data_IF_545294955481
#
_entry.id   IF_545294955481
#
_cell.length_a   1.000
_cell.length_b   1.000
_cell.length_c   1.000
_cell.angle_alpha   90.00
_cell.angle_beta   90.00
_cell.angle_gamma   90.00
#
_symmetry.space_group_name_H-M   'P 1'
#
loop_
_entity.id
_entity.type
_entity.pdbx_description
1 polymer ?
#
# COMPACT_ATOMS: atom_id res chain seq x y z
N UNK A 1 -38.06 28.62 43.61
CA UNK A 1 -37.84 27.29 44.76
C UNK A 1 -38.07 26.14 43.94
N UNK A 2 -36.99 25.75 43.88
CA UNK A 2 -37.20 23.91 43.33
C UNK A 2 -37.06 22.99 44.19
N UNK A 3 -38.10 22.78 44.63
CA UNK A 3 -37.99 21.40 45.70
C UNK A 3 -36.91 20.46 45.12
N UNK A 4 -35.99 20.43 46.62
CA UNK A 4 -34.73 19.31 46.50
C UNK A 4 -35.65 18.05 46.56
N UNK A 5 -35.40 17.08 46.08
CA UNK A 5 -36.16 15.48 46.07
C UNK A 5 -35.04 14.47 47.21
N UNK A 6 -35.17 14.42 47.87
CA UNK A 6 -34.43 13.88 49.07
C UNK A 6 -34.69 12.15 48.92
N UNK A 7 -34.95 11.69 47.37
CA UNK A 7 -34.59 10.42 47.74
C UNK A 7 -33.82 9.69 47.21
N UNK A 8 -33.10 8.81 48.17
CA UNK A 8 -32.07 8.06 47.68
C UNK A 8 -31.92 7.49 46.02
N UNK A 9 -31.22 7.89 45.38
CA UNK A 9 -30.76 7.51 43.89
C UNK A 9 -30.38 6.04 43.58
N UNK A 10 -31.39 5.23 43.30
CA UNK A 10 -30.41 4.02 43.16
C UNK A 10 -29.63 3.46 42.40
N UNK A 11 -28.93 1.89 42.80
CA UNK A 11 -27.82 1.78 42.61
C UNK A 11 -27.58 1.28 41.09
N UNK A 12 -28.50 1.34 40.51
CA UNK A 12 -28.67 1.13 38.69
C UNK A 12 -28.74 2.26 38.11
N UNK A 13 -29.15 3.50 38.86
CA UNK A 13 -28.81 4.85 38.35
C UNK A 13 -26.84 5.49 38.54
N UNK A 14 -26.30 5.14 38.93
CA UNK A 14 -24.97 5.09 38.84
C UNK A 14 -24.05 4.13 37.99
N UNK A 15 -23.64 5.31 36.79
CA UNK A 15 -22.07 5.14 36.67
C UNK A 15 -21.41 5.34 35.27
N UNK A 16 -20.24 6.33 35.08
CA UNK A 16 -19.03 5.32 34.84
C UNK A 16 -18.01 5.96 35.96
N UNK A 17 -16.75 5.10 36.24
CA UNK A 17 -15.55 5.33 37.11
C UNK A 17 -14.56 5.33 35.79
N UNK A 18 -14.35 6.42 35.39
CA UNK A 18 -13.25 5.93 34.07
C UNK A 18 -13.23 7.40 33.69
N UNK A 19 -13.04 7.24 32.04
CA UNK A 19 -12.82 8.66 31.02
C UNK A 19 -13.96 8.51 30.08
N UNK A 20 -14.56 9.61 30.00
CA UNK A 20 -15.61 9.55 28.73
C UNK A 20 -15.35 10.90 27.61
N UNK A 21 -15.64 10.95 26.59
CA UNK A 21 -15.70 11.53 25.61
C UNK A 21 -16.87 13.22 25.97
N UNK A 22 -16.82 14.21 25.68
CA UNK A 22 -18.23 15.44 25.71
C UNK A 22 -19.13 15.04 24.73
N UNK A 23 -19.34 13.74 24.21
CA UNK A 23 -20.49 13.64 23.67
C UNK A 23 -21.98 13.67 24.74
N UNK A 24 -23.44 13.35 23.46
CA UNK A 24 -24.52 13.90 23.84
C UNK A 24 -24.60 12.49 24.91
N UNK A 25 -25.93 11.87 25.85
CA UNK A 25 -25.87 11.23 26.50
C UNK A 25 -25.97 9.90 25.83
N UNK A 26 -26.58 9.76 24.76
CA UNK A 26 -26.91 8.47 23.66
C UNK A 26 -25.93 8.09 22.72
N UNK A 27 -24.82 9.01 22.79
CA UNK A 27 -23.75 8.99 21.96
C UNK A 27 -22.21 9.13 22.54
N UNK A 28 -22.08 9.26 23.33
CA UNK A 28 -20.85 9.26 24.58
C UNK A 28 -19.87 8.40 24.99
N UNK A 29 -18.81 8.43 24.54
CA UNK A 29 -18.24 7.45 24.40
C UNK A 29 -17.11 7.17 25.59
N UNK A 30 -17.15 6.13 26.39
CA UNK A 30 -16.44 6.31 27.85
C UNK A 30 -15.62 5.01 27.63
N UNK A 31 -14.56 4.76 28.80
CA UNK A 31 -13.49 3.56 28.85
C UNK A 31 -13.44 3.67 30.61
N UNK A 32 -13.83 2.71 30.92
CA UNK A 32 -14.19 2.23 32.47
C UNK A 32 -12.51 1.84 32.92
N UNK A 33 -12.08 2.65 34.30
CA UNK A 33 -11.14 2.30 34.61
C UNK A 33 -10.67 0.68 34.97
N UNK A 34 -9.59 0.19 34.75
CA UNK A 34 -9.19 -1.47 35.66
C UNK A 34 -9.53 -1.00 37.13
N UNK A 35 -9.97 -1.99 38.17
CA UNK A 35 -9.95 -2.03 39.61
C UNK A 35 -8.05 -1.77 39.73
N UNK A 36 -7.33 -2.30 39.70
CA UNK A 36 -6.47 -1.95 39.93
C UNK A 36 -5.70 -0.31 39.39
N UNK A 37 -6.09 0.13 38.84
CA UNK A 37 -6.31 1.91 38.07
C UNK A 37 -7.00 2.58 39.13
N UNK A 38 -8.25 2.21 39.33
CA UNK A 38 -9.31 2.43 40.08
C UNK A 38 -9.10 3.33 41.17
N UNK A 39 -7.95 2.15 41.94
CA UNK A 39 -7.30 2.06 43.74
C UNK A 39 -6.43 3.17 43.42
N UNK A 40 -5.74 3.01 42.48
CA UNK A 40 -5.03 4.13 42.44
C UNK A 40 -5.34 5.60 42.25
N UNK A 41 -6.71 5.69 41.96
CA UNK A 41 -6.75 7.17 41.38
C UNK A 41 -7.99 7.38 42.46
N UNK A 42 -8.72 6.86 43.25
CA UNK A 42 -8.86 6.58 44.83
C UNK A 42 -8.22 6.75 46.20
N UNK A 43 -6.77 6.60 45.84
CA UNK A 43 -5.70 6.47 46.57
C UNK A 43 -5.97 7.77 47.68
N UNK A 44 -5.32 7.78 48.94
CA UNK A 44 -5.62 8.54 49.80
C UNK A 44 -4.35 9.97 49.57
N UNK A 45 -5.04 11.16 49.57
CA UNK A 45 -4.73 12.28 48.94
C UNK A 45 -4.30 12.37 47.30
N UNK A 46 -5.33 11.83 46.58
CA UNK A 46 -6.07 12.19 45.16
C UNK A 46 -7.23 12.91 45.31
N UNK A 47 -7.17 13.75 44.95
CA UNK A 47 -8.30 14.68 44.92
C UNK A 47 -8.59 15.45 43.46
N UNK A 48 -9.70 16.01 43.89
CA UNK A 48 -10.39 17.14 42.40
C UNK A 48 -9.21 18.23 42.27
N UNK A 49 -8.23 18.78 43.37
CA UNK A 49 -7.97 20.07 43.51
C UNK A 49 -6.30 19.61 43.10
N UNK A 50 -5.58 18.32 43.22
CA UNK A 50 -4.34 18.52 43.16
C UNK A 50 -4.40 16.92 41.77
N UNK A 51 -5.07 15.84 42.00
CA UNK A 51 -5.18 15.06 40.68
C UNK A 51 -4.03 15.23 39.68
N UNK A 52 -4.19 16.36 38.66
CA UNK A 52 -3.56 16.80 37.84
C UNK A 52 -1.77 16.86 38.01
N UNK A 53 -1.92 17.50 39.58
CA UNK A 53 -0.77 17.84 39.86
C UNK A 53 0.34 16.42 40.44
N UNK A 54 -0.24 15.60 40.45
CA UNK A 54 0.56 14.10 40.71
C UNK A 54 0.38 13.51 38.95
N UNK A 55 1.93 13.09 39.13
CA UNK A 55 2.00 12.97 37.69
C UNK A 55 1.81 11.38 37.30
N UNK A 56 1.92 10.50 38.24
CA UNK A 56 1.53 9.13 38.18
C UNK A 56 -0.35 9.58 37.84
N UNK A 57 -1.10 9.59 38.59
CA UNK A 57 -2.75 10.07 38.07
C UNK A 57 -2.83 10.51 36.76
N UNK A 58 -2.12 11.44 36.36
CA UNK A 58 -2.44 12.27 35.69
C UNK A 58 -2.17 11.50 33.95
N UNK A 59 -1.00 10.84 34.32
CA UNK A 59 -0.28 9.81 32.92
C UNK A 59 -1.54 8.88 33.08
N UNK A 60 -2.20 8.26 34.10
CA UNK A 60 -2.83 7.22 33.81
C UNK A 60 -4.21 7.56 33.22
N UNK A 61 -4.57 9.35 33.67
CA UNK A 61 -6.02 9.54 32.87
C UNK A 61 -6.10 9.71 31.48
N UNK A 62 -4.36 10.50 30.99
CA UNK A 62 -4.46 10.52 30.22
C UNK A 62 -4.52 9.43 28.95
N UNK A 63 -4.08 8.65 29.51
CA UNK A 63 -3.31 6.84 29.00
C UNK A 63 -5.22 6.62 28.68
N UNK A 64 -5.77 6.64 29.43
CA UNK A 64 -7.48 6.35 29.26
C UNK A 64 -8.62 7.26 28.45
N UNK A 65 -8.28 8.60 28.28
CA UNK A 65 -8.32 9.57 27.32
C UNK A 65 -7.87 9.57 25.75
N UNK A 66 -6.64 8.77 25.21
CA UNK A 66 -5.94 8.11 24.36
C UNK A 66 -6.83 6.93 23.98
N UNK A 67 -6.91 6.15 24.80
CA UNK A 67 -7.54 4.94 24.82
C UNK A 67 -9.31 5.54 23.89
N UNK A 68 -9.93 6.52 24.96
CA UNK A 68 -11.40 7.06 24.06
C UNK A 68 -11.36 7.54 22.91
N UNK A 69 -9.92 8.19 22.59
CA UNK A 69 -9.96 9.08 21.67
C UNK A 69 -9.87 7.94 20.51
N UNK A 70 -9.89 6.97 20.35
CA UNK A 70 -9.65 5.60 19.45
C UNK A 70 -10.88 5.07 18.25
N UNK A 71 -11.75 5.19 19.65
CA UNK A 71 -13.33 4.77 19.19
C UNK A 71 -14.54 5.86 19.64
N UNK A 72 -14.03 6.89 20.20
CA UNK A 72 -14.62 8.00 20.31
C UNK A 72 -15.66 8.38 18.81
N UNK A 73 -17.03 8.61 18.73
CA UNK A 73 -17.35 9.37 17.47
C UNK A 73 -16.96 10.68 17.17
N UNK A 74 -16.42 11.67 18.25
CA UNK A 74 -15.94 12.73 18.56
C UNK A 74 -14.54 13.03 17.47
N UNK A 75 -14.17 11.81 17.65
CA UNK A 75 -12.58 11.99 16.59
C UNK A 75 -12.41 10.76 15.75
N UNK A 76 -13.76 10.26 14.85
CA UNK A 76 -14.18 9.77 14.15
C UNK A 76 -13.13 10.28 13.02
N UNK A 77 -13.42 11.48 12.73
CA UNK A 77 -13.22 12.43 11.37
C UNK A 77 -12.17 13.13 11.34
N UNK A 78 -11.43 12.98 12.44
CA UNK A 78 -9.87 13.74 12.79
C UNK A 78 -8.77 12.77 12.46
N UNK A 79 -7.70 13.24 11.58
CA UNK A 79 -6.44 12.88 11.31
C UNK A 79 -6.00 12.45 12.64
N UNK A 80 -5.72 13.41 13.79
CA UNK A 80 -5.12 13.42 14.86
C UNK A 80 -5.44 13.65 15.53
N UNK A 81 -6.54 13.26 17.13
CA UNK A 81 -6.97 13.66 17.82
C UNK A 81 -6.46 14.32 18.95
N UNK A 82 -5.87 14.92 19.23
CA UNK A 82 -5.37 15.09 20.70
C UNK A 82 -6.06 15.57 21.84
N UNK A 83 -5.66 15.84 22.82
CA UNK A 83 -6.25 16.27 24.32
C UNK A 83 -6.45 17.59 24.30
N UNK A 84 -7.28 18.34 24.13
CA UNK A 84 -7.47 19.77 24.71
C UNK A 84 -7.40 19.70 26.61
N UNK A 85 -8.29 19.24 27.01
CA UNK A 85 -8.75 19.08 28.34
C UNK A 85 -9.28 17.94 28.75
N UNK A 86 -9.04 17.70 30.42
CA UNK A 86 -9.46 16.77 31.27
C UNK A 86 -10.30 17.29 32.46
N UNK A 87 -11.39 17.31 32.36
CA UNK A 87 -12.30 17.86 33.70
C UNK A 87 -12.64 16.64 34.59
N UNK A 88 -12.69 16.37 35.86
CA UNK A 88 -12.92 15.77 36.59
C UNK A 88 -14.71 15.96 36.91
N UNK A 89 -15.12 15.19 36.44
CA UNK A 89 -17.08 15.38 36.49
C UNK A 89 -17.44 14.47 37.40
N UNK A 90 -18.70 14.87 38.55
CA UNK A 90 -19.39 13.71 38.87
C UNK A 90 -20.80 13.80 38.36
N UNK A 91 -20.53 12.13 38.11
CA UNK A 91 -21.85 11.98 37.01
C UNK A 91 -23.15 10.99 37.48
N UNK A 92 -24.31 11.31 37.54
CA UNK A 92 -25.31 10.44 37.52
C UNK A 92 -26.03 10.89 36.07
N UNK A 93 -26.56 9.92 35.36
CA UNK A 93 -27.07 9.59 33.95
C UNK A 93 -28.31 9.99 33.63
N UNK A 94 -28.65 11.18 32.71
CA UNK A 94 -29.82 11.85 32.79
C UNK A 94 -29.94 13.13 33.01
N UNK A 95 -29.34 13.93 33.26
CA UNK A 95 -29.46 15.14 33.45
C UNK A 95 -28.35 15.96 32.86
N UNK A 96 -28.98 17.09 31.78
CA UNK A 96 -28.10 18.01 31.51
C UNK A 96 -27.14 18.93 31.87
N UNK A 97 -27.59 19.24 33.16
CA UNK A 97 -26.60 19.99 34.53
C UNK A 97 -27.59 18.80 35.76
N UNK A 98 -26.76 18.96 36.91
CA UNK A 98 -27.22 18.10 38.04
C UNK A 98 -26.79 19.49 39.03
N UNK A 99 -27.37 20.85 39.13
CA UNK A 99 -26.62 21.83 40.36
C UNK A 99 -26.66 20.97 41.67
N UNK A 100 -25.54 20.58 42.72
CA UNK A 100 -25.69 19.81 43.95
C UNK A 100 -25.09 18.59 43.52
N UNK A 101 -24.70 17.50 42.78
CA UNK A 101 -24.01 16.41 42.90
C UNK A 101 -22.56 16.75 42.76
N UNK A 102 -22.45 18.14 42.90
CA UNK A 102 -20.75 18.28 43.10
C UNK A 102 -20.56 18.01 44.61
N UNK A 103 -21.52 18.56 45.86
CA UNK A 103 -21.41 18.38 46.64
C UNK A 103 -20.84 17.09 47.56
N UNK A 104 -21.92 16.11 46.55
CA UNK A 104 -22.01 14.47 47.48
C UNK A 104 -20.63 13.94 47.24
N UNK A 105 -19.29 14.36 46.53
CA UNK A 105 -18.23 13.92 45.82
C UNK A 105 -17.41 14.74 47.00
N UNK A 106 -17.91 15.27 48.16
CA UNK A 106 -17.04 15.44 49.28
C UNK A 106 -15.63 14.57 49.16
N UNK A 107 -15.73 13.47 49.77
CA UNK A 107 -14.64 12.44 49.55
C UNK A 107 -13.89 11.91 48.24
N UNK A 108 -14.42 12.50 46.68
CA UNK A 108 -13.81 11.84 45.60
C UNK A 108 -13.93 10.19 45.46
N UNK A 109 -15.45 9.54 45.70
CA UNK A 109 -15.70 8.91 45.69
C UNK A 109 -16.14 7.80 44.30
N UNK A 110 -16.57 9.18 43.42
CA UNK A 110 -17.07 8.71 42.03
C UNK A 110 -16.50 9.61 40.94
N UNK A 111 -15.42 9.40 40.40
CA UNK A 111 -14.14 10.18 39.89
C UNK A 111 -15.06 9.50 38.06
N UNK A 112 -15.29 10.62 37.09
CA UNK A 112 -15.30 10.20 35.35
C UNK A 112 -14.55 11.80 35.06
N UNK A 113 -13.88 11.16 34.23
CA UNK A 113 -12.69 11.97 33.48
C UNK A 113 -13.92 11.99 32.42
N UNK A 114 -13.84 13.30 32.06
CA UNK A 114 -14.26 14.35 30.96
C UNK A 114 -13.49 14.74 29.72
N UNK A 115 -13.28 14.41 28.84
CA UNK A 115 -11.95 14.45 27.81
C UNK A 115 -13.07 15.11 26.86
N UNK A 116 -12.31 16.34 26.31
CA UNK A 116 -12.23 17.01 25.12
C UNK A 116 -11.01 16.97 23.89
N UNK A 117 -11.76 16.51 23.03
CA UNK A 117 -10.26 16.32 21.52
C UNK A 117 -10.95 17.45 20.72
N UNK A 118 -9.54 17.55 19.95
CA UNK A 118 -9.18 18.81 18.75
C UNK A 118 -8.21 18.02 17.51
N UNK A 119 -8.15 18.58 16.50
CA UNK A 119 -7.37 18.42 15.44
C UNK A 119 -6.06 18.91 16.01
N UNK A 120 -5.25 17.87 16.07
CA UNK A 120 -3.82 18.67 16.59
C UNK A 120 -2.91 18.30 15.10
N UNK A 121 -3.51 17.75 13.98
CA UNK A 121 -2.68 17.80 12.87
C UNK A 121 -2.48 19.31 12.34
N UNK A 122 -1.27 19.84 12.63
CA UNK A 122 -1.37 21.01 10.98
C UNK A 122 -2.29 20.62 9.74
N UNK A 123 -2.65 21.62 9.32
CA UNK A 123 -3.03 20.95 7.72
C UNK A 123 -1.92 20.81 7.04
N UNK A 124 -2.34 19.28 6.55
CA UNK A 124 -1.06 18.19 5.72
C UNK A 124 -0.88 19.35 4.96
N UNK A 125 0.35 19.57 5.18
CA UNK A 125 0.93 21.00 3.73
C UNK A 125 1.07 20.27 2.61
N UNK A 126 0.07 20.65 1.79
CA UNK A 126 0.17 20.01 0.37
C UNK A 126 1.07 19.82 -0.30
N UNK A 127 1.68 18.85 -0.37
CA UNK A 127 3.02 18.83 -0.58
C UNK A 127 3.32 19.05 -2.28
N UNK A 128 4.10 20.72 -2.01
CA UNK A 128 3.74 21.87 -3.50
C UNK A 128 4.70 21.62 -3.99
N UNK A 129 6.12 20.76 -3.40
CA UNK A 129 7.11 19.83 -4.42
C UNK A 129 6.49 18.78 -5.02
N UNK A 130 4.86 17.77 -4.82
CA UNK A 130 4.56 17.07 -6.02
C UNK A 130 3.56 17.75 -6.55
N UNK A 131 3.26 19.43 -6.92
CA UNK A 131 2.82 20.31 -7.95
C UNK A 131 4.16 20.38 -8.93
N UNK A 132 5.23 20.91 -8.71
CA UNK A 132 6.27 20.92 -8.55
C UNK A 132 7.14 19.69 -9.91
N UNK A 133 6.88 18.89 -8.86
CA UNK A 133 7.51 17.55 -9.90
C UNK A 133 5.72 17.11 -11.03
N UNK A 134 4.89 17.06 -11.08
CA UNK A 134 4.10 17.40 -12.00
C UNK A 134 4.66 18.14 -13.04
N UNK A 135 4.83 19.49 -13.13
CA UNK A 135 4.89 20.67 -13.49
C UNK A 135 6.53 20.49 -14.52
N UNK A 136 7.39 19.53 -13.86
CA UNK A 136 8.90 19.15 -14.29
C UNK A 136 8.08 18.14 -15.11
N UNK A 137 7.53 17.06 -15.02
CA UNK A 137 7.10 16.36 -16.07
C UNK A 137 6.06 16.51 -17.15
N UNK A 138 5.46 17.90 -16.43
CA UNK A 138 4.68 17.93 -17.95
C UNK A 138 6.26 19.28 -18.84
N UNK A 139 6.66 19.86 -18.14
CA UNK A 139 7.98 20.47 -18.71
C UNK A 139 8.48 19.57 -19.76
N UNK A 140 9.16 18.28 -19.17
CA UNK A 140 9.98 17.18 -19.83
C UNK A 140 8.83 16.70 -20.64
N UNK A 141 7.86 16.28 -20.73
CA UNK A 141 6.75 16.08 -21.92
C UNK A 141 6.93 17.16 -22.95
N UNK A 142 6.81 18.47 -22.66
CA UNK A 142 6.59 19.31 -23.92
C UNK A 142 7.89 19.79 -23.82
N UNK A 143 9.14 19.26 -23.37
CA UNK A 143 10.71 19.17 -24.76
C UNK A 143 10.86 18.24 -24.88
N UNK A 144 10.25 17.03 -24.87
CA UNK A 144 10.16 15.58 -25.55
C UNK A 144 9.44 15.68 -26.75
N UNK A 145 7.79 16.53 -26.62
CA UNK A 145 7.68 16.40 -27.70
C UNK A 145 8.01 17.83 -28.78
N UNK A 146 8.61 18.99 -28.73
CA UNK A 146 9.34 19.74 -28.75
C UNK A 146 10.47 19.04 -29.75
N UNK A 147 11.04 18.39 -29.11
CA UNK A 147 12.43 17.76 -29.59
C UNK A 147 11.95 16.61 -30.90
N UNK A 148 10.51 15.75 -30.49
CA UNK A 148 10.40 14.90 -31.50
C UNK A 148 10.07 15.70 -32.86
N UNK A 149 9.06 17.09 -32.71
CA UNK A 149 8.71 17.69 -33.84
C UNK A 149 10.52 18.21 -34.39
N UNK A 150 11.39 18.90 -33.37
CA UNK A 150 12.39 19.25 -34.03
C UNK A 150 13.10 18.00 -35.14
N UNK A 151 12.84 17.15 -34.52
CA UNK A 151 13.76 16.02 -35.30
C UNK A 151 12.89 14.92 -36.49
N UNK A 152 11.47 15.38 -36.43
CA UNK A 152 10.61 15.02 -37.30
C UNK A 152 10.77 16.15 -38.95
N UNK A 153 11.28 17.01 -38.61
CA UNK A 153 11.98 17.34 -40.03
C UNK A 153 13.63 17.33 -40.28
N UNK A 154 13.97 16.27 -39.48
CA UNK A 154 14.78 15.75 -40.28
C UNK A 154 15.03 14.14 -40.91
N UNK A 155 14.24 13.63 -40.70
CA UNK A 155 13.92 12.38 -41.50
C UNK A 155 13.01 12.38 -42.98
N UNK A 156 13.01 13.70 -43.48
CA UNK A 156 12.66 12.94 -44.69
C UNK A 156 14.07 13.05 -45.83
N UNK A 157 14.45 11.86 -45.54
CA UNK A 157 15.41 11.22 -46.75
C UNK A 157 14.25 10.03 -47.24
N UNK A 158 14.47 10.13 -48.37
CA UNK A 158 13.51 9.12 -49.11
C UNK A 158 14.33 7.46 -49.13
N UNK A 159 14.81 7.41 -48.55
CA UNK A 159 15.11 5.42 -48.30
C UNK A 159 14.14 5.12 -47.98
N UNK A 160 12.83 4.38 -48.87
CA UNK A 160 12.10 3.35 -49.14
C UNK A 160 13.13 2.09 -49.27
N UNK A 161 13.46 1.68 -47.62
CA UNK A 161 14.20 0.46 -48.21
C UNK A 161 13.34 -0.61 -47.08
N UNK A 162 12.51 -1.32 -48.51
CA UNK A 162 11.58 -2.56 -47.43
C UNK A 162 13.19 -3.42 -46.86
N UNK A 163 12.56 -3.13 -45.53
CA UNK A 163 13.69 -4.11 -44.73
C UNK A 163 12.27 -4.92 -43.69
N UNK A 164 11.91 -5.89 -44.54
CA UNK A 164 11.74 -6.94 -43.56
C UNK A 164 12.43 -6.73 -42.91
N UNK A 165 11.93 -7.00 -41.53
CA UNK A 165 11.95 -7.77 -40.08
C UNK A 165 12.94 -8.73 -40.25
N UNK A 166 14.53 -8.10 -40.12
CA UNK A 166 15.63 -9.21 -39.69
C UNK A 166 16.12 -8.95 -38.55
N UNK A 167 15.63 -9.87 -37.97
CA UNK A 167 15.67 -10.11 -36.13
C UNK A 167 17.06 -10.88 -36.43
N UNK A 168 18.46 -10.56 -36.85
CA UNK A 168 19.49 -11.25 -36.82
C UNK A 168 20.27 -10.18 -35.47
N UNK A 169 20.40 -11.46 -34.33
CA UNK A 169 20.86 -11.65 -33.12
C UNK A 169 22.34 -11.53 -33.44
N UNK A 170 22.68 -10.57 -33.64
CA UNK A 170 24.31 -9.74 -34.09
C UNK A 170 24.93 -10.43 -33.48
N UNK A 171 26.07 -11.14 -33.59
CA UNK A 171 27.29 -11.81 -32.74
C UNK A 171 27.97 -10.78 -31.86
N UNK A 172 27.91 -9.63 -32.28
CA UNK A 172 29.33 -8.21 -32.01
C UNK A 172 28.42 -7.24 -31.14
N UNK A 173 27.28 -7.47 -30.94
CA UNK A 173 26.39 -6.88 -29.12
C UNK A 173 27.21 -7.14 -28.05
N UNK A 174 27.21 -6.08 -27.00
CA UNK A 174 27.88 -6.59 -26.33
C UNK A 174 27.00 -7.90 -25.10
N UNK A 175 27.83 -8.43 -24.52
CA UNK A 175 26.99 -9.45 -23.82
C UNK A 175 25.57 -9.77 -23.21
N UNK A 176 25.59 -8.51 -22.16
CA UNK A 176 24.58 -7.92 -21.78
C UNK A 176 23.31 -7.07 -22.77
N UNK A 177 23.38 -6.85 -24.18
CA UNK A 177 22.46 -6.91 -24.48
C UNK A 177 22.31 -7.78 -25.69
N UNK A 178 23.34 -8.74 -25.79
CA UNK A 178 22.44 -10.11 -26.34
C UNK A 178 21.63 -10.80 -25.46
N UNK A 179 22.10 -11.25 -23.89
CA UNK A 179 20.94 -12.26 -23.03
C UNK A 179 19.80 -10.96 -23.21
N UNK A 180 19.88 -9.82 -22.82
CA UNK A 180 18.14 -9.03 -23.02
C UNK A 180 17.31 -9.71 -24.55
N UNK A 181 18.00 -9.58 -25.42
CA UNK A 181 17.72 -9.90 -26.72
C UNK A 181 17.07 -11.14 -26.83
N UNK A 182 17.79 -12.26 -26.13
CA UNK A 182 17.26 -14.28 -26.19
C UNK A 182 15.91 -13.58 -25.25
N UNK A 183 16.08 -13.16 -24.06
CA UNK A 183 15.00 -12.95 -23.39
C UNK A 183 13.25 -12.26 -23.95
N UNK A 184 14.00 -11.28 -24.02
CA UNK A 184 12.77 -10.23 -24.90
C UNK A 184 12.13 -11.45 -26.28
N UNK A 185 12.78 -11.87 -27.13
CA UNK A 185 12.18 -12.53 -28.23
C UNK A 185 12.06 -13.93 -27.55
N UNK A 186 12.16 -14.70 -25.99
CA UNK A 186 11.43 -15.37 -25.61
C UNK A 186 10.05 -14.89 -25.17
N UNK A 187 10.07 -13.95 -25.14
CA UNK A 187 8.82 -12.98 -24.06
C UNK A 187 7.56 -12.80 -25.74
N UNK A 188 8.40 -11.95 -26.83
CA UNK A 188 7.98 -12.01 -27.43
C UNK A 188 6.84 -13.41 -28.04
N UNK A 189 7.39 -14.68 -27.90
CA UNK A 189 6.71 -15.50 -28.34
C UNK A 189 5.88 -16.56 -27.71
N UNK A 190 6.02 -16.24 -25.93
CA UNK A 190 5.25 -16.14 -25.36
C UNK A 190 3.49 -15.36 -25.00
N UNK A 191 3.83 -14.44 -25.43
CA UNK A 191 3.03 -13.14 -25.65
C UNK A 191 1.99 -13.72 -27.22
N UNK A 192 2.68 -14.02 -28.15
CA UNK A 192 2.26 -14.81 -29.12
C UNK A 192 1.46 -15.41 -29.20
N UNK A 193 1.90 -16.90 -28.12
CA UNK A 193 1.40 -17.98 -28.04
C UNK A 193 0.15 -18.12 -26.94
N UNK A 194 0.09 -17.31 -26.23
CA UNK A 194 -1.34 -16.71 -25.20
C UNK A 194 -2.45 -16.58 -25.99
N UNK A 195 -2.19 -16.19 -27.22
CA UNK A 195 -3.42 -15.60 -28.23
C UNK A 195 -4.00 -16.78 -28.75
N UNK A 196 -3.09 -18.17 -28.46
CA UNK A 196 -4.24 -19.46 -29.59
C UNK A 196 -5.13 -20.16 -28.39
N UNK A 197 -5.76 -20.85 -29.07
CA UNK A 197 -7.07 -21.09 -27.80
C UNK A 197 -6.33 -22.13 -27.26
N UNK A 198 -5.47 -22.87 -27.68
CA UNK A 198 -4.78 -23.99 -26.88
C UNK A 198 -3.90 -23.59 -25.80
N UNK A 199 -3.69 -22.45 -25.69
CA UNK A 199 -2.64 -22.18 -24.62
C UNK A 199 -2.67 -22.92 -23.59
N UNK A 200 -3.75 -23.64 -22.97
CA UNK A 200 -3.16 -24.72 -21.47
C UNK A 200 -2.94 -25.38 -21.65
N UNK A 201 -2.78 -25.98 -23.12
CA UNK A 201 -2.37 -27.65 -23.10
C UNK A 201 -0.74 -27.11 -23.43
N UNK A 202 0.20 -26.08 -23.48
CA UNK A 202 1.14 -25.89 -24.02
C UNK A 202 1.81 -25.51 -22.54
N UNK A 203 1.60 -25.54 -21.39
CA UNK A 203 2.40 -25.80 -20.17
C UNK A 203 3.41 -25.96 -19.90
N UNK A 204 4.39 -27.01 -20.91
CA UNK A 204 5.59 -27.50 -20.91
C UNK A 204 6.76 -26.55 -21.49
N UNK A 205 5.95 -25.83 -22.71
CA UNK A 205 6.69 -24.10 -23.24
C UNK A 205 6.18 -23.20 -22.49
N UNK A 206 5.40 -23.32 -22.03
CA UNK A 206 5.32 -21.52 -20.42
C UNK A 206 6.46 -22.14 -19.40
N UNK A 207 6.60 -23.55 -19.35
CA UNK A 207 7.91 -23.34 -18.27
C UNK A 207 9.34 -23.06 -19.30
N UNK A 208 9.85 -24.05 -19.98
CA UNK A 208 10.21 -23.59 -20.74
C UNK A 208 11.02 -22.51 -21.29
N UNK A 209 10.06 -21.75 -21.85
CA UNK A 209 10.51 -20.04 -22.52
C UNK A 209 10.33 -19.48 -21.14
N UNK A 210 10.05 -19.81 -19.95
CA UNK A 210 9.79 -18.70 -18.87
C UNK A 210 11.14 -18.83 -17.74
N UNK A 211 12.02 -20.31 -18.12
CA UNK A 211 13.31 -20.24 -17.71
C UNK A 211 14.15 -19.34 -17.61
N UNK A 212 15.28 -18.81 -16.45
CA UNK A 212 16.47 -17.93 -16.20
C UNK A 212 17.00 -18.30 -16.19
N UNK A 213 18.23 -18.99 -17.58
CA UNK A 213 19.97 -19.46 -17.53
C UNK A 213 20.52 -18.47 -16.62
N UNK A 214 21.22 -18.92 -15.51
CA UNK A 214 22.05 -18.31 -15.01
C UNK A 214 23.45 -18.43 -16.05
N UNK A 215 24.25 -16.89 -16.29
CA UNK A 215 25.02 -16.99 -17.29
C UNK A 215 24.40 -16.57 -18.60
N UNK A 216 25.40 -16.29 -19.77
CA UNK A 216 25.44 -16.40 -21.19
C UNK A 216 24.91 -17.70 -21.92
N UNK A 217 25.60 -18.59 -21.96
CA UNK A 217 25.66 -19.55 -22.46
C UNK A 217 24.11 -20.81 -22.28
N UNK A 218 23.73 -20.63 -21.14
CA UNK A 218 22.79 -20.88 -20.44
C UNK A 218 21.68 -20.07 -20.76
N UNK A 219 21.33 -19.27 -21.05
CA UNK A 219 20.72 -18.15 -22.24
C UNK A 219 20.36 -18.87 -23.26
N UNK A 220 21.60 -19.18 -24.17
CA UNK A 220 21.17 -19.57 -25.22
C UNK A 220 21.31 -21.15 -25.59
N UNK A 221 21.32 -21.92 -24.41
CA UNK A 221 20.66 -23.37 -24.49
C UNK A 221 18.98 -23.33 -23.98
N UNK A 222 18.78 -22.02 -22.83
CA UNK A 222 17.55 -22.23 -22.76
C UNK A 222 16.12 -21.44 -23.87
N UNK A 223 17.23 -20.64 -24.54
CA UNK A 223 16.81 -20.06 -26.22
C UNK A 223 16.06 -21.29 -27.56
N UNK A 224 17.50 -21.95 -27.26
CA UNK A 224 17.29 -23.13 -28.26
C UNK A 224 16.24 -23.61 -27.97
N UNK A 225 15.91 -24.63 -26.60
CA UNK A 225 15.41 -25.74 -26.01
C UNK A 225 13.74 -24.80 -26.11
N UNK A 226 13.52 -23.80 -26.10
CA UNK A 226 12.52 -23.07 -25.88
C UNK A 226 11.83 -23.38 -27.34
N UNK A 227 13.09 -22.86 -28.55
CA UNK A 227 12.52 -22.52 -29.91
C UNK A 227 11.82 -24.31 -30.51
N UNK A 228 12.59 -25.23 -30.22
CA UNK A 228 12.38 -26.59 -30.69
C UNK A 228 11.21 -27.17 -29.76
N UNK A 229 11.16 -26.55 -28.72
CA UNK A 229 9.94 -27.19 -28.17
C UNK A 229 8.65 -27.14 -28.90
N UNK A 230 8.49 -25.71 -29.18
CA UNK A 230 7.38 -24.52 -29.40
C UNK A 230 7.58 -24.96 -30.98
N UNK A 231 8.31 -25.31 -31.84
CA UNK A 231 8.16 -25.81 -33.31
C UNK A 231 7.30 -27.69 -33.46
N UNK A 232 8.17 -28.27 -32.07
CA UNK A 232 7.22 -29.64 -31.83
C UNK A 232 5.73 -29.27 -31.69
N UNK A 233 5.53 -28.14 -30.65
CA UNK A 233 4.34 -28.20 -30.29
C UNK A 233 3.15 -27.77 -31.16
N UNK A 234 3.54 -26.63 -32.48
CA UNK A 234 3.13 -26.20 -33.04
C UNK A 234 3.02 -26.78 -34.54
N UNK A 235 4.06 -27.71 -34.59
CA UNK A 235 3.76 -28.34 -36.22
C UNK A 235 2.25 -28.76 -36.54
N UNK A 236 1.38 -29.51 -35.78
CA UNK A 236 0.11 -29.84 -35.80
C UNK A 236 -1.42 -28.38 -35.82
N UNK A 237 -0.81 -27.25 -35.36
CA UNK A 237 -1.54 -26.05 -35.19
C UNK A 237 -1.67 -25.17 -36.53
N UNK A 238 -1.40 -25.11 -37.54
CA UNK A 238 -0.99 -24.62 -38.48
C UNK A 238 -0.13 -23.54 -38.04
N UNK A 239 1.43 -23.26 -38.33
CA UNK A 239 2.45 -21.96 -38.09
C UNK A 239 2.40 -21.21 -39.02
N UNK A 240 1.38 -20.77 -39.86
CA UNK A 240 1.50 -19.59 -40.62
C UNK A 240 1.42 -18.55 -40.01
N UNK A 241 0.66 -18.01 -38.75
CA UNK A 241 0.56 -16.84 -38.34
C UNK A 241 1.68 -16.48 -36.47
N UNK A 242 2.63 -17.33 -36.22
CA UNK A 242 2.93 -16.72 -35.21
C UNK A 242 4.36 -16.55 -35.87
N UNK A 243 4.54 -14.97 -35.38
CA UNK A 243 5.37 -14.33 -35.99
C UNK A 243 6.74 -14.47 -35.15
N UNK A 244 6.51 -14.52 -33.58
CA UNK A 244 7.26 -14.79 -32.93
C UNK A 244 8.19 -15.81 -33.45
N UNK A 245 8.07 -17.04 -33.56
CA UNK A 245 8.66 -18.45 -34.23
C UNK A 245 9.89 -17.55 -35.37
N UNK A 246 9.32 -16.98 -36.92
CA UNK A 246 10.11 -17.12 -37.55
C UNK A 246 11.45 -15.51 -37.07
N UNK A 247 10.81 -15.11 -35.97
CA UNK A 247 12.23 -14.24 -35.29
C UNK A 247 13.26 -14.93 -34.44
N UNK A 248 12.84 -15.81 -33.85
CA UNK A 248 13.69 -16.81 -33.21
C UNK A 248 14.21 -17.50 -34.20
N UNK A 249 13.73 -18.15 -35.24
CA UNK A 249 14.49 -18.70 -36.23
C UNK A 249 15.55 -18.30 -36.69
N UNK A 250 15.32 -17.05 -37.43
CA UNK A 250 16.49 -16.24 -37.87
C UNK A 250 17.71 -15.96 -36.59
N UNK A 251 17.41 -15.10 -35.37
CA UNK A 251 18.23 -15.22 -34.06
C UNK A 251 18.81 -16.55 -34.19
N UNK A 252 18.49 -17.63 -34.30
CA UNK A 252 19.05 -19.10 -33.80
C UNK A 252 20.02 -19.85 -34.79
N UNK A 253 19.44 -19.44 -36.06
CA UNK A 253 20.50 -19.61 -37.35
C UNK A 253 21.97 -18.49 -37.02
N UNK A 254 21.48 -17.33 -36.58
CA UNK A 254 22.94 -16.64 -36.27
C UNK A 254 23.99 -17.47 -35.48
N UNK A 255 23.20 -17.69 -34.08
CA UNK A 255 23.74 -18.31 -33.05
C UNK A 255 24.26 -19.84 -33.29
N UNK A 256 23.82 -19.91 -34.04
CA UNK A 256 24.29 -21.87 -34.57
C UNK A 256 25.75 -21.78 -35.41
N UNK A 257 25.35 -20.46 -36.28
CA UNK A 257 26.78 -20.46 -37.06
C UNK A 257 27.76 -19.36 -36.56
N UNK A 258 28.02 -19.69 -34.78
CA UNK A 258 28.80 -19.22 -34.20
C UNK A 258 29.52 -20.47 -33.81
N UNK A 259 29.46 -21.77 -34.02
CA UNK A 259 29.49 -23.24 -34.31
C UNK A 259 30.31 -23.15 -32.99
N UNK A 260 29.86 -23.16 -31.98
CA UNK A 260 30.13 -23.27 -29.80
C UNK A 260 30.02 -24.77 -29.74
N UNK A 261 30.62 -25.05 -29.33
CA UNK A 261 30.33 -26.72 -28.29
C UNK A 261 29.46 -26.85 -28.12
N UNK A 262 29.35 -26.13 -26.65
CA UNK A 262 27.63 -26.26 -25.55
C UNK A 262 26.17 -26.55 -26.60
N UNK A 263 26.50 -25.89 -27.80
CA UNK A 263 25.04 -25.36 -28.51
C UNK A 263 24.99 -26.55 -29.88
N UNK A 264 25.73 -27.11 -30.01
CA UNK A 264 25.59 -28.59 -31.17
C UNK A 264 24.64 -28.81 -30.96
N UNK A 265 24.07 -29.56 -29.55
CA UNK A 265 23.14 -30.60 -29.61
C UNK A 265 21.98 -30.09 -29.92
N UNK A 266 21.94 -28.79 -29.77
CA UNK A 266 20.57 -27.74 -30.17
C UNK A 266 20.25 -27.62 -31.58
N UNK A 267 21.65 -27.10 -32.08
CA UNK A 267 22.09 -26.64 -33.78
C UNK A 267 22.26 -27.57 -34.25
N UNK A 268 21.77 -28.71 -34.23
CA UNK A 268 21.77 -29.45 -34.98
C UNK A 268 20.23 -30.38 -35.36
N UNK A 269 19.47 -29.38 -34.49
CA UNK A 269 17.74 -30.27 -34.29
C UNK A 269 17.22 -29.33 -34.92
N UNK A 270 17.44 -27.75 -35.16
CA UNK A 270 16.91 -26.56 -35.99
C UNK A 270 17.18 -27.34 -37.48
#
# INVERSE_FOLDING_TARGET
MVKENDQPLKFSEWRPIGVCDQGRANQRSARMFSRRDFEKICSPGVNRKNWEKIPQIRKLVERYALEVSRFSNLTKDMKKPGIVSIKLVGAVLGHEETPGLNLESKDGKVQLFQVEFEETAEPKKERSWLKYILFAFLGMALLITLFFLMNLNFQTNPNISQKGSNASCRSNAPQQSRMKTLKDLRRDLLSDLKRLPEWSRLQDVQNLCSEGGVGSQQQEIVFLRCLLRVRAETETLGTAEITGISRMERCAESICAENQQHLQPYCRRL
#
